data_IF_120796842342
#
_entry.id   IF_120796842342
#
_cell.length_a   1.000
_cell.length_b   1.000
_cell.length_c   1.000
_cell.angle_alpha   90.00
_cell.angle_beta   90.00
_cell.angle_gamma   90.00
#
_symmetry.space_group_name_H-M   'P 1'
#
loop_
_entity.id
_entity.type
_entity.pdbx_description
1 polymer ?
#
# COMPACT_ATOMS: atom_id res chain seq x y z
N UNK A 1 -4.51 6.81 1.38
CA UNK A 1 -4.31 5.06 0.69
C UNK A 1 -5.00 5.34 -0.58
N UNK A 2 -4.24 5.36 -1.60
CA UNK A 2 -4.98 4.79 -2.74
C UNK A 2 -4.59 3.66 -3.70
N UNK A 3 -5.56 2.70 -4.02
CA UNK A 3 -5.35 2.00 -4.44
C UNK A 3 -5.79 2.00 -5.77
N UNK A 4 -3.98 1.15 -6.39
CA UNK A 4 -3.63 1.51 -8.43
C UNK A 4 -4.84 1.49 -9.18
N UNK A 5 -5.95 0.52 -8.99
CA UNK A 5 -7.04 -0.26 -9.47
C UNK A 5 -8.52 -0.29 -8.86
N UNK A 6 -9.38 -0.13 -9.81
CA UNK A 6 -10.96 0.23 -9.42
C UNK A 6 -11.09 -1.22 -9.08
N UNK A 7 -11.57 -1.57 -7.53
CA UNK A 7 -11.68 -2.70 -6.73
C UNK A 7 -13.49 -2.80 -7.65
N UNK A 8 -14.34 -2.12 -7.71
CA UNK A 8 -15.62 -2.50 -8.39
C UNK A 8 -15.22 -3.22 -10.12
N UNK A 9 -14.99 -2.55 -10.52
CA UNK A 9 -14.54 -2.64 -12.26
C UNK A 9 -13.78 -4.46 -12.12
N UNK A 10 -12.53 -4.57 -10.98
CA UNK A 10 -11.78 -5.90 -11.30
C UNK A 10 -12.85 -6.66 -10.69
N UNK A 11 -13.79 -6.42 -9.54
CA UNK A 11 -14.67 -7.42 -9.03
C UNK A 11 -15.57 -7.84 -9.69
N UNK A 12 -16.11 -6.87 -10.96
CA UNK A 12 -17.08 -7.62 -12.42
C UNK A 12 -16.20 -8.48 -12.96
N UNK A 13 -14.88 -7.94 -13.20
CA UNK A 13 -14.28 -9.48 -13.97
C UNK A 13 -14.09 -10.41 -13.16
N UNK A 14 -13.50 -10.48 -11.81
CA UNK A 14 -13.64 -11.71 -11.39
C UNK A 14 -14.78 -12.59 -11.28
N UNK A 15 -15.06 -13.42 -12.04
CA UNK A 15 -16.24 -14.39 -11.82
C UNK A 15 -16.39 -15.54 -11.11
N UNK A 16 -14.36 -16.30 -10.61
CA UNK A 16 -14.73 -17.29 -10.08
C UNK A 16 -13.92 -16.84 -8.71
N UNK A 17 -14.31 -17.51 -7.15
CA UNK A 17 -13.52 -17.21 -6.04
C UNK A 17 -12.22 -17.60 -6.36
N UNK A 18 -11.60 -18.52 -6.93
CA UNK A 18 -10.57 -18.60 -7.65
C UNK A 18 -9.33 -17.24 -7.84
N UNK A 19 -10.14 -16.10 -8.71
CA UNK A 19 -9.56 -15.07 -9.47
C UNK A 19 -9.99 -13.85 -8.36
N UNK A 20 -10.64 -13.99 -7.31
CA UNK A 20 -10.63 -13.12 -5.66
C UNK A 20 -9.30 -13.93 -4.97
N UNK A 21 -9.37 -14.94 -4.50
CA UNK A 21 -8.96 -15.81 -3.17
C UNK A 21 -7.30 -16.38 -3.56
N UNK A 22 -7.55 -16.58 -4.93
CA UNK A 22 -6.26 -17.66 -5.53
C UNK A 22 -5.01 -16.95 -5.54
N UNK A 23 -4.09 -17.67 -6.21
CA UNK A 23 -2.97 -17.25 -6.18
C UNK A 23 -2.27 -15.41 -6.70
N UNK A 24 -3.02 -15.24 -7.96
CA UNK A 24 -3.15 -13.90 -7.91
C UNK A 24 -4.31 -13.29 -7.73
N UNK A 25 -5.36 -13.69 -7.11
CA UNK A 25 -6.60 -12.65 -6.98
C UNK A 25 -6.41 -11.66 -6.32
N UNK A 26 -7.57 -11.10 -6.98
CA UNK A 26 -7.97 -9.51 -6.58
C UNK A 26 -7.19 -9.37 -5.50
N UNK A 27 -8.09 -9.85 -3.98
CA UNK A 27 -7.56 -9.55 -2.79
C UNK A 27 -6.04 -9.60 -2.20
N UNK A 28 -5.20 -10.05 -2.94
CA UNK A 28 -3.74 -10.56 -2.46
C UNK A 28 -3.33 -9.21 -3.32
N UNK A 29 -3.44 -8.78 -4.13
CA UNK A 29 -2.66 -7.62 -4.57
C UNK A 29 -3.41 -6.34 -4.59
N UNK A 30 -4.08 -6.42 -3.84
CA UNK A 30 -5.18 -5.49 -2.72
C UNK A 30 -4.70 -5.30 -1.65
N UNK A 31 -4.36 -6.09 -1.03
CA UNK A 31 -3.37 -6.31 0.64
C UNK A 31 -2.39 -6.10 0.27
N UNK A 32 -1.40 -6.46 -0.48
CA UNK A 32 0.15 -5.92 -1.15
C UNK A 32 -0.22 -4.53 -1.09
N UNK A 33 -0.63 -3.73 -2.06
CA UNK A 33 -0.98 -2.33 -2.27
C UNK A 33 -0.95 -1.67 -1.03
N UNK A 34 -1.89 -1.81 -0.10
CA UNK A 34 -2.24 -1.52 0.99
C UNK A 34 -1.43 -1.94 2.16
N UNK A 35 -0.70 -2.96 2.35
CA UNK A 35 0.48 -3.22 2.94
C UNK A 35 1.59 -2.31 2.78
N UNK A 36 2.53 -2.02 1.62
CA UNK A 36 3.32 -1.59 0.96
C UNK A 36 3.05 0.50 1.29
N UNK A 37 1.32 0.52 1.35
CA UNK A 37 1.20 1.94 1.16
C UNK A 37 1.55 2.05 2.61
N UNK A 38 0.75 1.28 3.85
CA UNK A 38 1.14 1.48 5.23
C UNK A 38 3.12 1.60 5.43
N UNK A 39 3.36 0.43 4.97
CA UNK A 39 4.93 0.38 5.05
C UNK A 39 5.79 1.64 4.63
N UNK A 40 5.38 2.62 3.71
CA UNK A 40 6.20 3.29 2.90
C UNK A 40 5.81 4.91 4.29
N UNK A 41 4.14 4.87 4.39
CA UNK A 41 3.84 5.88 5.29
C UNK A 41 4.56 5.74 6.67
N UNK A 42 4.82 4.36 7.28
CA UNK A 42 5.59 4.39 8.17
C UNK A 42 6.95 4.38 8.15
N UNK A 43 7.66 4.52 7.08
CA UNK A 43 9.60 4.42 7.04
C UNK A 43 9.23 6.08 6.54
N UNK A 44 8.77 6.87 5.65
CA UNK A 44 8.47 8.41 5.30
C UNK A 44 8.24 9.28 7.26
N UNK A 45 7.85 8.56 8.08
CA UNK A 45 7.40 8.86 9.26
C UNK A 45 8.56 9.07 9.77
N UNK A 46 9.53 8.01 9.59
CA UNK A 46 10.66 7.52 10.30
C UNK A 46 11.99 8.56 9.65
N UNK A 47 11.86 8.82 8.46
CA UNK A 47 12.63 10.05 7.72
C UNK A 47 12.78 11.14 8.00
N UNK A 48 11.32 11.74 8.44
CA UNK A 48 11.16 12.52 9.00
C UNK A 48 11.42 12.82 10.23
N UNK A 49 11.78 12.38 10.69
CA UNK A 49 12.16 12.22 12.04
C UNK A 49 13.80 12.59 12.18
N UNK A 50 14.64 12.30 11.26
CA UNK A 50 16.22 12.21 11.19
C UNK A 50 16.90 13.33 10.57
N UNK A 51 15.54 14.23 9.42
CA UNK A 51 15.96 15.10 9.06
C UNK A 51 16.08 16.11 9.79
N UNK A 52 14.57 16.10 10.73
CA UNK A 52 14.28 17.54 11.91
C UNK A 52 15.43 17.35 13.32
N UNK A 53 15.87 16.37 13.12
CA UNK A 53 17.35 16.44 14.35
C UNK A 53 18.20 16.79 13.98
N UNK A 54 18.76 16.84 12.43
CA UNK A 54 19.95 17.62 11.60
C UNK A 54 20.18 18.73 11.78
N UNK A 55 18.71 19.50 11.02
CA UNK A 55 18.44 21.10 11.37
C UNK A 55 17.98 21.50 12.42
N UNK A 56 18.17 20.79 13.37
CA UNK A 56 18.45 21.47 14.93
C UNK A 56 19.61 21.17 15.71
N UNK A 57 20.85 20.83 14.80
CA UNK A 57 22.39 20.74 15.49
C UNK A 57 22.96 21.76 14.59
N UNK A 58 22.45 22.50 13.61
CA UNK A 58 22.79 23.14 12.80
C UNK A 58 22.66 24.92 12.99
N UNK A 59 21.53 24.82 13.66
CA UNK A 59 21.58 26.57 14.84
C UNK A 59 22.26 26.43 15.79
#
# INVERSE_FOLDING_TARGET
MQISFNIDEELKKCKTIEELTGKNGLFKRMLKEITEQILDAYLKVNEKSIVKAQENSIV
#
